data_IF_822483843662
#
_entry.id   IF_822483843662
#
_cell.length_a   1.000
_cell.length_b   1.000
_cell.length_c   1.000
_cell.angle_alpha   90.00
_cell.angle_beta   90.00
_cell.angle_gamma   90.00
#
_symmetry.space_group_name_H-M   'P 1'
#
loop_
_entity.id
_entity.type
_entity.pdbx_description
1 polymer ?
#
# COMPACT_ATOMS: atom_id res chain seq x y z
N UNK A 1 -51.66 9.17 15.15
CA UNK A 1 -51.18 8.90 16.64
C UNK A 1 -50.13 9.02 16.97
N UNK A 2 -50.12 9.24 18.66
CA UNK A 2 -48.43 9.77 18.58
C UNK A 2 -47.59 8.52 18.53
N UNK A 3 -48.10 7.76 18.95
CA UNK A 3 -46.80 6.24 18.57
C UNK A 3 -46.85 5.94 16.99
N UNK A 4 -46.94 6.30 16.16
CA UNK A 4 -46.62 6.04 14.67
C UNK A 4 -45.68 7.53 14.32
N UNK A 5 -46.03 8.82 15.37
CA UNK A 5 -44.94 9.76 15.49
C UNK A 5 -43.34 9.72 15.63
N UNK A 6 -43.63 8.64 16.95
CA UNK A 6 -42.56 8.44 17.83
C UNK A 6 -41.98 7.06 16.68
N UNK A 7 -42.38 6.38 16.25
CA UNK A 7 -41.70 5.38 15.31
C UNK A 7 -40.61 6.43 14.32
N UNK A 8 -41.60 7.24 13.41
CA UNK A 8 -40.74 7.77 12.17
C UNK A 8 -39.83 8.62 12.77
N UNK A 9 -39.91 9.41 13.99
CA UNK A 9 -38.37 10.09 14.85
C UNK A 9 -37.53 8.97 15.21
N UNK A 10 -37.81 7.80 15.58
CA UNK A 10 -36.86 7.06 15.47
C UNK A 10 -36.00 6.12 14.49
N UNK A 11 -37.30 6.51 13.65
CA UNK A 11 -36.17 5.54 12.47
C UNK A 11 -35.34 7.15 11.35
N UNK A 12 -36.02 8.26 12.34
CA UNK A 12 -35.20 9.42 11.45
C UNK A 12 -33.73 9.31 12.14
N UNK A 13 -33.70 9.08 13.30
CA UNK A 13 -32.57 9.34 13.68
C UNK A 13 -31.61 7.99 13.29
N UNK A 14 -32.36 7.33 13.51
CA UNK A 14 -31.42 5.52 12.98
C UNK A 14 -30.63 6.01 11.48
N UNK A 15 -31.40 6.55 10.63
CA UNK A 15 -31.33 7.04 9.44
C UNK A 15 -29.79 8.27 9.12
N UNK A 16 -29.99 9.18 10.06
CA UNK A 16 -28.77 10.02 10.09
C UNK A 16 -27.43 9.26 10.64
N UNK A 17 -27.85 8.26 12.16
CA UNK A 17 -27.03 8.16 12.33
C UNK A 17 -25.93 6.76 11.23
N UNK A 18 -26.91 6.29 10.65
CA UNK A 18 -26.50 5.64 9.64
C UNK A 18 -25.37 6.42 8.57
N UNK A 19 -26.40 7.60 8.19
CA UNK A 19 -25.66 8.43 7.23
C UNK A 19 -24.41 8.89 7.30
N UNK A 20 -24.40 9.32 8.77
CA UNK A 20 -22.53 9.86 9.40
C UNK A 20 -21.83 8.74 9.32
N UNK A 21 -22.07 7.33 9.77
CA UNK A 21 -21.64 5.85 9.63
C UNK A 21 -20.75 5.97 8.51
N UNK A 22 -21.82 5.61 7.60
CA UNK A 22 -21.32 5.73 6.05
C UNK A 22 -20.48 6.59 5.44
N UNK A 23 -20.60 8.21 5.62
CA UNK A 23 -19.85 9.42 5.83
C UNK A 23 -18.56 8.84 6.07
N UNK A 24 -17.97 8.50 7.27
CA UNK A 24 -16.95 8.02 8.06
C UNK A 24 -16.12 7.21 7.51
N UNK A 25 -17.40 6.07 6.94
CA UNK A 25 -16.49 4.37 6.15
C UNK A 25 -15.94 4.90 4.55
N UNK A 26 -17.15 6.00 4.02
CA UNK A 26 -16.45 6.26 2.50
C UNK A 26 -14.74 7.06 2.44
N UNK A 27 -14.67 7.63 3.76
CA UNK A 27 -13.75 8.43 4.04
C UNK A 27 -13.06 7.80 4.19
N UNK A 28 -12.77 6.76 4.97
CA UNK A 28 -11.65 5.94 5.50
C UNK A 28 -11.52 4.99 4.26
N UNK A 29 -12.30 4.62 3.62
CA UNK A 29 -11.95 3.39 2.06
C UNK A 29 -11.43 4.58 1.43
N UNK A 30 -11.15 6.10 1.30
CA UNK A 30 -10.63 7.02 0.37
C UNK A 30 -9.07 7.05 1.27
N UNK A 31 -8.76 6.87 2.14
CA UNK A 31 -7.78 7.25 2.96
C UNK A 31 -6.67 5.48 2.29
N UNK A 32 -7.89 4.52 2.32
CA UNK A 32 -6.97 3.61 2.25
C UNK A 32 -6.49 3.10 0.88
N UNK A 33 -7.84 3.56 -0.17
CA UNK A 33 -7.34 3.22 -1.16
C UNK A 33 -5.75 4.10 -1.98
N UNK A 34 -5.68 5.54 -1.27
CA UNK A 34 -4.93 6.37 -1.42
C UNK A 34 -3.36 5.58 -0.69
N UNK A 35 -3.04 5.32 0.50
CA UNK A 35 -2.45 4.18 1.22
C UNK A 35 -2.14 3.30 0.01
N UNK A 36 -2.73 2.65 -0.54
CA UNK A 36 -2.48 1.51 -1.30
C UNK A 36 -1.88 1.70 -2.39
N UNK A 37 -2.28 2.62 -3.06
CA UNK A 37 -2.02 3.47 -4.00
C UNK A 37 -0.25 3.89 -4.03
N UNK A 38 0.23 4.38 -3.01
CA UNK A 38 1.19 4.63 -2.39
C UNK A 38 2.08 3.77 -2.49
N UNK A 39 1.97 2.96 -1.34
CA UNK A 39 2.46 1.07 -1.47
C UNK A 39 2.59 0.37 -2.92
N UNK A 40 1.64 0.53 -3.48
CA UNK A 40 2.11 0.22 -4.97
C UNK A 40 3.32 0.69 -5.46
N UNK A 41 2.81 2.35 -5.72
CA UNK A 41 4.21 2.87 -6.26
C UNK A 41 5.48 2.45 -5.71
N UNK A 42 4.70 2.29 -4.27
CA UNK A 42 6.30 2.11 -3.70
C UNK A 42 7.15 0.82 -4.06
N UNK A 43 6.31 -0.44 -3.69
CA UNK A 43 6.59 -2.09 -4.13
C UNK A 43 6.91 -1.93 -5.63
N UNK A 44 6.37 -1.16 -6.90
CA UNK A 44 7.20 -1.13 -7.89
C UNK A 44 8.92 -0.47 -8.10
N UNK A 45 8.55 0.28 -7.64
CA UNK A 45 10.47 1.40 -7.39
C UNK A 45 11.15 0.22 -6.56
N UNK A 46 10.69 -0.47 -5.77
CA UNK A 46 11.76 -1.52 -5.12
C UNK A 46 12.14 -2.44 -5.87
N UNK A 47 10.74 -3.12 -6.92
CA UNK A 47 11.01 -4.20 -7.87
C UNK A 47 12.07 -3.63 -8.36
N UNK A 48 11.83 -2.22 -9.53
CA UNK A 48 13.01 -1.78 -10.03
C UNK A 48 14.22 -1.71 -9.65
N UNK A 49 14.39 -0.80 -8.60
CA UNK A 49 15.71 -1.10 -7.79
C UNK A 49 16.05 -2.74 -8.08
N UNK A 50 15.73 -3.62 -7.58
CA UNK A 50 16.56 -4.62 -7.03
C UNK A 50 16.45 -5.21 -8.39
N UNK A 51 15.65 -5.23 -9.25
CA UNK A 51 15.97 -5.66 -10.39
C UNK A 51 17.00 -5.15 -11.31
N UNK A 52 17.55 -3.45 -11.19
CA UNK A 52 18.40 -2.83 -11.65
C UNK A 52 19.74 -3.30 -10.92
N UNK A 53 19.66 -3.55 -9.47
CA UNK A 53 20.98 -4.62 -9.31
C UNK A 53 21.45 -6.01 -9.43
N UNK A 54 20.40 -6.73 -9.41
CA UNK A 54 20.85 -7.78 -10.19
C UNK A 54 21.11 -8.27 -10.88
N UNK A 55 20.63 -6.77 -12.55
CA UNK A 55 21.22 -6.93 -13.50
C UNK A 55 23.02 -6.05 -13.57
N UNK A 56 22.60 -5.34 -12.62
CA UNK A 56 24.05 -4.92 -12.47
C UNK A 56 25.32 -6.08 -11.75
N UNK A 57 24.75 -6.61 -10.97
CA UNK A 57 25.87 -7.49 -10.09
C UNK A 57 25.76 -8.47 -11.29
N UNK A 58 25.27 -9.34 -12.37
CA UNK A 58 24.70 -10.40 -13.26
C UNK A 58 25.92 -9.36 -14.27
N UNK A 59 26.11 -8.53 -14.50
CA UNK A 59 27.07 -7.77 -15.62
C UNK A 59 28.35 -8.18 -14.96
N UNK A 60 27.98 -7.53 -13.79
CA UNK A 60 29.61 -7.46 -13.11
C UNK A 60 30.46 -8.68 -13.40
N UNK A 61 29.80 -10.39 -12.83
CA UNK A 61 29.70 -11.53 -12.99
C UNK A 61 30.20 -11.71 -14.89
N UNK A 62 29.49 -11.29 -15.41
CA UNK A 62 29.79 -11.64 -16.92
C UNK A 62 30.76 -10.48 -17.32
N UNK A 63 31.33 -9.79 -16.76
CA UNK A 63 32.39 -9.08 -17.07
C UNK A 63 33.43 -9.96 -16.77
N UNK A 64 33.14 -11.42 -16.07
CA UNK A 64 34.29 -12.56 -15.89
C UNK A 64 35.99 -12.19 -15.60
N UNK A 65 35.61 -10.94 -15.88
CA UNK A 65 37.31 -10.46 -15.55
C UNK A 65 37.61 -10.49 -14.23
N UNK A 66 36.99 -11.28 -13.17
CA UNK A 66 37.09 -11.28 -11.74
C UNK A 66 38.77 -12.24 -12.02
N UNK A 67 39.39 -12.04 -11.74
CA UNK A 67 40.90 -12.59 -11.04
C UNK A 67 39.78 -13.09 -10.17
N UNK A 68 40.36 -14.72 -9.47
CA UNK A 68 40.40 -15.15 -8.08
C UNK A 68 40.85 -14.24 -6.91
N UNK A 69 41.99 -13.32 -7.54
CA UNK A 69 42.21 -12.37 -6.59
C UNK A 69 41.40 -11.38 -6.16
N UNK A 70 40.31 -10.75 -7.01
CA UNK A 70 39.49 -9.61 -6.94
C UNK A 70 38.44 -10.19 -6.10
N UNK A 71 38.07 -11.82 -6.84
CA UNK A 71 36.59 -12.13 -6.12
C UNK A 71 37.13 -12.55 -4.61
N UNK A 72 37.98 -12.85 -4.43
CA UNK A 72 38.33 -13.14 -2.84
C UNK A 72 38.09 -11.90 -1.84
N UNK A 73 37.33 -12.02 -1.07
CA UNK A 73 36.58 -10.96 0.05
C UNK A 73 38.29 -10.73 0.82
N UNK A 74 38.31 -9.86 0.97
CA UNK A 74 39.73 -9.47 2.02
C UNK A 74 39.12 -9.92 3.26
N UNK A 75 38.88 -10.69 3.46
CA UNK A 75 38.58 -10.75 4.40
C UNK A 75 39.05 -11.09 5.73
N UNK A 76 38.72 -11.03 5.54
CA UNK A 76 38.60 -11.22 6.32
C UNK A 76 39.01 -11.71 7.14
#
# INVERSE_FOLDING_TARGET
PAELAQRLESLESRLAYQEHWLDTLDQAVAQQERRLEKLEQLSALMRERLREQHQALQAGDSQGSFRPEDDIPPHY
#
